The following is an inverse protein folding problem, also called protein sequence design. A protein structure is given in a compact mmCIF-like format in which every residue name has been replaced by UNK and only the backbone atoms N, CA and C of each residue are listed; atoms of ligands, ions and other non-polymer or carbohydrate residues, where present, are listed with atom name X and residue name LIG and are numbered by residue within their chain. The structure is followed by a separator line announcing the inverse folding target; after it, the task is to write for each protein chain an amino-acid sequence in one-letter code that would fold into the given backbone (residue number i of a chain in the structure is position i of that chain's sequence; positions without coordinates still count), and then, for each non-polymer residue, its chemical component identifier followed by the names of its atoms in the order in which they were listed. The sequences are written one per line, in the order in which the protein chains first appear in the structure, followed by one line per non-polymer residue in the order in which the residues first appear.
data_IF_008668115282
#
_entry.id   IF_008668115282
#
_cell.length_a   1.000
_cell.length_b   1.000
_cell.length_c   1.000
_cell.angle_alpha   90.00
_cell.angle_beta   90.00
_cell.angle_gamma   90.00
#
_symmetry.space_group_name_H-M   'P 1'
#
loop_
_entity.id
_entity.type
_entity.pdbx_description
1 polymer ?
#
# COMPACT_ATOMS: atom_id res chain seq x y z
N UNK A 1 -12.40 -15.95 -17.94
CA UNK A 1 -12.17 -14.30 -17.90
C UNK A 1 -11.75 -14.14 -16.02
N UNK A 2 -12.89 -14.46 -15.23
CA UNK A 2 -12.97 -15.55 -13.90
C UNK A 2 -11.91 -15.75 -13.77
N UNK A 3 -11.75 -16.91 -14.42
CA UNK A 3 -10.68 -18.24 -13.92
C UNK A 3 -8.95 -17.45 -14.15
N UNK A 4 -8.79 -16.52 -15.43
CA UNK A 4 -7.61 -15.62 -15.65
C UNK A 4 -7.38 -14.68 -13.80
N UNK A 5 -8.19 -14.03 -13.57
CA UNK A 5 -8.33 -12.63 -12.81
C UNK A 5 -7.84 -13.69 -11.33
N UNK A 6 -8.68 -14.55 -11.11
CA UNK A 6 -8.25 -15.76 -10.06
C UNK A 6 -6.74 -16.19 -9.65
N UNK A 7 -6.31 -17.17 -11.16
CA UNK A 7 -4.86 -16.88 -11.07
C UNK A 7 -3.90 -15.79 -10.95
N UNK A 8 -4.17 -14.65 -11.77
CA UNK A 8 -3.23 -13.71 -11.42
C UNK A 8 -3.37 -13.38 -9.84
N UNK A 9 -4.22 -13.26 -9.13
CA UNK A 9 -4.33 -12.81 -7.89
C UNK A 9 -3.82 -13.77 -7.50
N UNK A 10 -3.95 -14.91 -7.42
CA UNK A 10 -3.32 -16.77 -6.85
C UNK A 10 -1.48 -16.47 -6.96
N UNK A 11 -1.23 -15.45 -8.19
CA UNK A 11 0.35 -15.60 -7.94
C UNK A 11 1.19 -14.07 -7.25
N UNK A 12 0.15 -12.90 -7.81
CA UNK A 12 0.44 -11.92 -7.05
C UNK A 12 0.75 -11.62 -5.85
N UNK A 13 -0.86 -12.06 -5.13
CA UNK A 13 -1.23 -11.79 -3.68
C UNK A 13 -0.80 -13.22 -2.44
N UNK A 14 -0.85 -14.20 -3.32
CA UNK A 14 -1.30 -15.84 -2.62
C UNK A 14 -2.71 -16.08 -2.82
N UNK A 15 -3.10 -17.42 -2.19
CA UNK A 15 -3.57 -18.33 -2.18
C UNK A 15 -4.57 -18.01 -0.99
N UNK A 16 -5.95 -18.11 -1.32
CA UNK A 16 -6.69 -17.28 -0.92
C UNK A 16 -7.62 -18.46 0.88
N UNK A 17 -7.31 -18.07 1.31
CA UNK A 17 -7.62 -18.77 2.75
C UNK A 17 -9.36 -18.29 3.63
N UNK A 18 -9.74 -19.37 2.78
CA UNK A 18 -11.17 -19.37 2.67
C UNK A 18 -11.53 -20.38 4.15
N UNK A 19 -10.52 -20.88 4.59
CA UNK A 19 -10.50 -21.51 5.95
C UNK A 19 -10.70 -20.49 7.48
N UNK A 20 -10.07 -19.23 7.53
CA UNK A 20 -9.28 -18.64 8.31
C UNK A 20 -10.94 -17.68 9.12
N UNK A 21 -11.02 -17.62 9.89
CA UNK A 21 -12.33 -17.45 10.56
C UNK A 21 -11.35 -15.95 11.26
N UNK A 22 -12.63 -14.89 10.98
CA UNK A 22 -11.86 -13.54 11.16
C UNK A 22 -13.17 -12.67 12.03
N UNK A 23 -12.81 -12.08 13.10
CA UNK A 23 -13.78 -11.97 14.29
C UNK A 23 -14.10 -10.62 13.22
N UNK A 24 -15.42 -10.34 13.51
CA UNK A 24 -16.34 -8.83 12.72
C UNK A 24 -15.46 -8.15 12.74
N UNK A 25 -15.10 -7.21 14.41
CA UNK A 25 -14.20 -6.49 14.63
C UNK A 25 -12.65 -6.01 13.82
N UNK A 26 -12.03 -7.51 13.35
CA UNK A 26 -10.87 -7.51 12.94
C UNK A 26 -11.50 -7.37 11.14
N UNK A 27 -12.28 -7.82 10.55
CA UNK A 27 -13.19 -7.11 9.79
C UNK A 27 -13.33 -5.69 9.31
N UNK A 28 -13.99 -5.42 9.95
CA UNK A 28 -14.27 -3.49 10.42
C UNK A 28 -12.98 -3.05 10.51
N UNK A 29 -12.15 -3.72 11.15
CA UNK A 29 -10.61 -3.19 11.30
C UNK A 29 -9.58 -2.74 9.63
N UNK A 30 -9.50 -4.23 9.11
CA UNK A 30 -9.36 -4.20 7.68
C UNK A 30 -10.11 -3.37 6.67
N UNK A 31 -11.21 -3.40 7.08
CA UNK A 31 -12.27 -2.90 5.75
C UNK A 31 -11.78 -1.07 6.05
N UNK A 32 -11.48 -0.68 7.10
CA UNK A 32 -10.79 0.59 7.28
C UNK A 32 -9.82 0.94 6.85
N UNK A 33 -9.03 0.12 7.05
CA UNK A 33 -7.40 -0.26 6.84
C UNK A 33 -7.60 -0.07 5.35
N UNK A 34 -7.98 -0.97 4.32
CA UNK A 34 -8.13 -1.01 3.00
C UNK A 34 -8.49 0.20 2.15
N UNK A 35 -9.54 0.72 3.07
CA UNK A 35 -10.74 1.99 2.69
C UNK A 35 -9.55 2.83 2.85
N UNK A 36 -8.72 3.30 3.53
CA UNK A 36 -7.86 4.41 4.22
C UNK A 36 -6.96 4.37 2.89
N UNK A 37 -6.72 3.64 2.50
CA UNK A 37 -5.69 3.00 0.80
C UNK A 37 -6.06 3.62 -0.28
N UNK A 38 -7.20 2.90 -0.57
CA UNK A 38 -8.18 2.97 -1.29
C UNK A 38 -8.38 4.51 -1.53
N UNK A 39 -9.26 5.60 -0.73
CA UNK A 39 -9.79 6.56 -0.64
C UNK A 39 -8.03 7.68 -1.21
N UNK A 40 -7.45 7.25 -0.82
CA UNK A 40 -5.88 8.22 -0.96
C UNK A 40 -5.52 8.22 -2.28
N UNK A 41 -5.26 6.78 -2.90
CA UNK A 41 -4.86 6.03 -3.72
C UNK A 41 -5.91 7.03 -5.06
N UNK A 42 -7.29 7.15 -4.77
CA UNK A 42 -8.46 7.42 -5.78
C UNK A 42 -8.48 9.51 -5.45
N UNK A 43 -8.05 10.22 -4.89
CA UNK A 43 -7.81 11.14 -4.70
C UNK A 43 -6.87 11.91 -5.03
N UNK A 44 -5.39 11.24 -5.02
CA UNK A 44 -4.39 11.77 -5.30
C UNK A 44 -4.10 11.64 -7.19
N UNK A 45 -3.79 12.02 -8.05
CA UNK A 45 -3.93 12.46 -9.45
C UNK A 45 -2.13 11.25 -9.62
N UNK A 46 -1.90 11.59 -8.82
CA UNK A 46 -0.44 10.89 -9.31
C UNK A 46 -0.31 9.77 -8.57
N UNK A 47 -1.04 9.55 -7.92
CA UNK A 47 -1.48 7.94 -7.74
C UNK A 47 -1.47 6.84 -8.92
N UNK A 48 -1.15 5.66 -8.53
CA UNK A 48 -1.68 4.72 -9.52
C UNK A 48 -3.18 4.26 -9.42
N UNK A 49 -4.14 4.25 -10.74
CA UNK A 49 -5.01 3.53 -10.60
C UNK A 49 -5.61 2.40 -9.57
N UNK A 50 -6.71 2.13 -9.19
CA UNK A 50 -7.28 1.16 -7.88
C UNK A 50 -7.61 0.52 -9.08
N UNK A 51 -7.46 -0.95 -9.01
CA UNK A 51 -7.60 -2.21 -9.49
C UNK A 51 -8.43 -2.98 -8.80
N UNK A 52 -8.34 -3.42 -7.45
CA UNK A 52 -8.78 -4.04 -6.85
C UNK A 52 -8.94 -3.49 -5.29
N UNK A 53 -10.17 -3.48 -4.46
CA UNK A 53 -10.05 -3.68 -2.88
C UNK A 53 -10.25 -5.27 -2.53
N UNK A 54 -10.31 -5.50 -1.31
CA UNK A 54 -10.62 -6.53 -0.77
C UNK A 54 -10.20 -7.04 0.29
N UNK A 55 -10.54 -7.50 1.42
CA UNK A 55 -10.96 -7.82 2.58
C UNK A 55 -10.52 -9.22 2.80
N UNK A 56 -10.68 -9.84 1.93
CA UNK A 56 -10.72 -11.69 1.85
C UNK A 56 -9.08 -11.65 2.16
N UNK A 57 -8.61 -12.98 2.79
CA UNK A 57 -7.62 -13.08 3.29
C UNK A 57 -7.06 -13.61 2.01
N UNK A 58 -5.84 -13.03 1.71
CA UNK A 58 -4.71 -13.85 0.76
C UNK A 58 -3.35 -14.01 1.63
N UNK A 59 -2.66 -14.95 1.67
CA UNK A 59 -1.17 -15.49 1.80
C UNK A 59 -0.96 -14.71 3.33
N UNK A 60 0.02 -13.82 3.36
CA UNK A 60 -0.03 -13.07 4.77
C UNK A 60 -0.90 -11.90 4.77
N UNK A 61 -1.45 -11.49 3.96
CA UNK A 61 -2.31 -10.30 4.10
C UNK A 61 -3.67 -10.66 4.58
N UNK A 62 -4.42 -9.55 5.62
CA UNK A 62 -5.83 -9.81 5.75
C UNK A 62 -6.74 -9.26 4.83
N UNK A 63 -6.29 -8.31 3.71
CA UNK A 63 -6.88 -7.41 2.79
C UNK A 63 -6.07 -6.90 2.14
N UNK A 64 -6.61 -6.22 1.24
CA UNK A 64 -5.25 -6.08 -0.12
C UNK A 64 -5.90 -4.68 -0.71
N UNK A 65 -5.27 -3.91 -0.97
CA UNK A 65 -5.58 -3.07 -1.85
C UNK A 65 -4.89 -2.57 -2.96
N UNK A 66 -5.01 -3.30 -4.38
CA UNK A 66 -4.22 -3.17 -5.43
C UNK A 66 -4.30 -1.98 -6.39
N UNK A 67 -3.08 -1.23 -6.53
CA UNK A 67 -3.43 -0.64 -7.72
C UNK A 67 -2.22 -1.16 -8.79
N UNK A 68 -2.97 -0.52 -10.28
CA UNK A 68 -2.23 -0.83 -11.44
C UNK A 68 -1.30 0.49 -11.92
N UNK A 69 -0.16 0.23 -12.47
CA UNK A 69 0.35 1.61 -13.05
C UNK A 69 -0.50 1.03 -14.76
N UNK A 70 -0.68 2.27 -15.67
CA UNK A 70 -1.53 2.51 -16.97
C UNK A 70 0.22 2.50 -17.79
N UNK A 71 1.27 2.93 -17.37
CA UNK A 71 2.48 2.62 -18.39
C UNK A 71 3.50 2.21 -17.23
N UNK A 72 4.73 1.35 -18.03
CA UNK A 72 5.82 0.99 -17.52
C UNK A 72 7.09 1.66 -17.37
N UNK A 73 6.71 2.34 -16.18
CA UNK A 73 8.13 3.38 -16.02
C UNK A 73 9.50 2.81 -15.02
N UNK A 74 10.42 3.60 -16.25
CA UNK A 74 11.83 3.34 -15.39
C UNK A 74 12.05 4.57 -14.62
N UNK A 75 11.31 6.06 -14.43
CA UNK A 75 12.01 6.69 -13.68
C UNK A 75 10.58 7.02 -12.92
N UNK A 76 10.76 8.21 -11.56
CA UNK A 76 9.50 8.34 -10.90
C UNK A 76 9.92 9.84 -10.83
N UNK A 77 8.75 10.39 -10.62
CA UNK A 77 8.85 11.81 -10.30
C UNK A 77 8.73 11.75 -8.56
N UNK A 78 9.04 13.08 -8.36
CA UNK A 78 8.93 13.66 -6.38
C UNK A 78 7.75 13.32 -6.47
N UNK A 79 6.63 13.78 -6.50
CA UNK A 79 5.12 14.05 -6.56
C UNK A 79 4.75 12.40 -6.85
N UNK A 80 5.01 11.69 -7.83
CA UNK A 80 4.66 10.18 -7.46
C UNK A 80 5.01 9.57 -6.42
N UNK A 81 6.28 9.69 -5.98
CA UNK A 81 6.64 9.13 -4.58
C UNK A 81 6.07 9.55 -3.53
N UNK A 82 5.78 10.84 -3.31
CA UNK A 82 5.05 11.64 -2.51
C UNK A 82 3.40 10.74 -2.72
N UNK A 83 3.06 10.70 -3.33
CA UNK A 83 1.28 10.09 -3.39
C UNK A 83 1.49 8.87 -2.81
N UNK A 84 2.71 8.20 -3.31
CA UNK A 84 2.88 6.71 -3.16
C UNK A 84 2.98 6.64 -1.66
N UNK A 85 3.98 7.15 -0.81
CA UNK A 85 4.11 7.55 0.59
C UNK A 85 2.55 8.33 1.37
N UNK A 86 2.21 8.52 0.66
CA UNK A 86 0.73 8.87 1.77
C UNK A 86 -0.03 8.13 1.48
N UNK A 87 -0.31 7.02 0.55
CA UNK A 87 -1.67 6.03 -0.14
C UNK A 87 -1.11 4.78 0.99
N UNK A 88 0.51 4.56 1.20
CA UNK A 88 0.94 3.65 2.29
C UNK A 88 0.53 4.04 3.45
N UNK A 89 0.42 5.21 3.56
CA UNK A 89 0.43 6.02 5.10
C UNK A 89 -1.30 5.82 5.63
N UNK A 90 -1.98 5.94 4.33
CA UNK A 90 -3.60 5.99 4.30
C UNK A 90 -3.93 4.64 5.35
N UNK A 91 -3.32 3.26 5.47
CA UNK A 91 -4.19 2.57 5.93
C UNK A 91 -4.04 3.20 7.60
N UNK A 92 -3.16 3.18 8.21
CA UNK A 92 -2.56 3.70 9.69
C UNK A 92 -3.61 4.76 9.60
N UNK A 93 -3.61 5.59 8.80
CA UNK A 93 -4.69 7.12 9.47
C UNK A 93 -6.03 7.05 9.39
N UNK A 94 -6.51 6.33 8.31
CA UNK A 94 -8.01 5.84 8.46
C UNK A 94 -8.26 4.73 9.76
N UNK A 95 -7.31 3.70 10.30
CA UNK A 95 -7.47 3.23 11.75
C UNK A 95 -7.66 4.10 12.67
N UNK A 96 -6.55 5.26 12.85
CA UNK A 96 -6.18 5.87 13.95
C UNK A 96 -7.93 6.75 14.05
N UNK A 97 -7.89 7.63 12.78
CA UNK A 97 -9.29 8.43 12.67
C UNK A 97 -10.69 7.89 13.32
N UNK A 98 -11.01 6.54 12.31
CA UNK A 98 -12.03 6.23 12.62
C UNK A 98 -12.39 4.89 13.87
N UNK A 99 -11.50 4.64 14.45
CA UNK A 99 -11.36 3.50 15.36
C UNK A 99 -10.54 3.45 16.79
N UNK A 100 -9.89 4.89 16.64
CA UNK A 100 -8.67 5.21 17.77
C UNK A 100 -7.84 4.34 18.28
N UNK A 101 -8.35 3.39 17.49
CA UNK A 101 -6.63 2.17 18.14
C UNK A 101 -6.15 2.25 16.85
N UNK A 102 -4.61 1.54 17.72
CA UNK A 102 -3.51 1.26 16.21
C UNK A 102 -3.50 -0.19 16.59
N UNK A 103 -3.17 -1.27 15.40
CA UNK A 103 -2.67 -1.95 14.95
C UNK A 103 -1.36 -2.43 14.89
N UNK A 104 -0.84 -3.85 14.27
CA UNK A 104 0.43 -4.07 13.92
C UNK A 104 0.19 -4.68 12.51
N UNK A 105 -1.09 -4.21 11.78
CA UNK A 105 -1.08 -4.65 10.54
C UNK A 105 -0.53 -3.52 9.48
N UNK A 106 -0.24 -2.26 10.16
CA UNK A 106 0.24 -1.82 8.87
C UNK A 106 2.12 -1.98 8.79
N UNK A 107 2.47 -2.85 9.68
CA UNK A 107 3.83 -2.57 9.69
C UNK A 107 4.83 -2.52 8.27
N UNK A 108 4.03 -3.19 7.21
CA UNK A 108 4.72 -3.56 5.95
C UNK A 108 4.54 -2.42 4.88
N UNK A 109 3.13 -1.45 5.50
CA UNK A 109 3.28 -0.22 4.96
C UNK A 109 4.82 0.82 4.90
N UNK A 110 4.54 0.49 6.45
CA UNK A 110 5.82 1.68 7.41
C UNK A 110 6.98 1.01 6.62
N UNK A 111 7.38 0.10 6.66
CA UNK A 111 9.19 -0.79 6.31
C UNK A 111 8.80 -0.14 4.58
N UNK A 112 8.04 -0.30 3.67
CA UNK A 112 7.97 0.41 2.37
C UNK A 112 8.02 2.11 2.33
N UNK A 113 7.25 2.42 3.06
CA UNK A 113 6.99 3.98 3.17
C UNK A 113 8.28 4.28 3.58
N UNK A 114 9.05 3.72 4.84
CA UNK A 114 10.37 3.73 4.98
C UNK A 114 12.04 3.37 3.87
N UNK A 115 11.54 2.54 3.76
CA UNK A 115 12.63 2.43 1.83
C UNK A 115 12.27 3.09 1.00
N UNK A 116 11.21 4.19 0.41
CA UNK A 116 10.69 5.36 -0.38
C UNK A 116 11.65 6.44 -0.15
N UNK A 117 11.02 6.94 1.55
CA UNK A 117 11.39 7.81 1.94
C UNK A 117 13.15 7.76 2.08
N UNK A 118 13.47 7.24 2.33
CA UNK A 118 15.31 6.91 2.72
C UNK A 118 15.92 6.72 1.66
N UNK A 119 15.19 6.61 0.34
CA UNK A 119 15.91 6.44 -1.29
C UNK A 119 15.84 7.59 -1.44
N UNK A 120 14.28 8.82 -1.69
CA UNK A 120 14.17 9.37 -1.84
C UNK A 120 15.23 10.75 -1.35
N UNK A 121 15.32 10.61 -0.10
CA UNK A 121 16.50 11.16 0.40
C UNK A 121 18.25 10.81 0.25
N UNK A 122 18.73 10.16 0.51
CA UNK A 122 19.64 9.25 0.62
C UNK A 122 20.34 8.93 -0.92
N UNK A 123 19.03 8.36 -2.40
CA UNK A 123 19.85 7.59 -3.17
C UNK A 123 19.45 9.13 -4.48
N UNK A 124 18.33 9.41 -4.27
CA UNK A 124 17.62 10.47 -5.58
C UNK A 124 18.08 11.69 -4.88
N UNK A 125 18.36 12.26 -4.39
CA UNK A 125 18.62 13.77 -4.33
C UNK A 125 17.45 14.31 -4.08
N UNK A 126 16.13 14.28 -3.59
CA UNK A 126 14.70 14.82 -3.26
C UNK A 126 14.32 15.53 -2.16
N UNK A 127 15.60 15.83 -1.99
CA UNK A 127 15.73 16.72 -0.09
C UNK A 127 16.24 17.94 -0.50
N UNK A 128 16.29 19.14 0.55
CA UNK A 128 16.93 20.09 0.76
C UNK A 128 18.59 19.44 1.28
N UNK A 129 19.07 18.35 1.36
CA UNK A 129 20.77 17.90 1.37
C UNK A 129 21.20 17.98 0.15
N UNK A 130 20.32 18.14 -1.09
CA UNK A 130 20.48 18.73 -2.46
C UNK A 130 21.01 16.96 -3.15
N UNK A 131 21.40 17.21 -4.84
CA UNK A 131 21.57 16.28 -5.69
C UNK A 131 23.14 15.85 -5.62
N UNK A 132 22.59 14.64 -3.86
CA UNK A 132 23.77 14.15 -3.57
C UNK A 132 23.68 12.54 -3.58
N UNK A 133 24.08 11.44 -3.53
CA UNK A 133 24.49 9.81 -3.11
C UNK A 133 24.96 9.97 -1.79
N UNK A 134 24.28 9.53 -0.81
CA UNK A 134 24.67 9.28 0.85
C UNK A 134 24.53 7.64 0.45
N UNK A 135 26.21 6.94 0.70
CA UNK A 135 26.27 5.62 0.09
C UNK A 135 25.41 4.78 1.43
N UNK A 136 25.79 3.52 1.23
CA UNK A 136 24.83 2.49 2.21
C UNK A 136 25.81 1.81 2.79
N UNK A 137 25.73 1.84 3.72
CA UNK A 137 26.53 1.15 5.19
C UNK A 137 25.65 -0.41 5.73
#
# INVERSE_FOLDING_TARGET
MEDMESAKDKVLMGVERKSMIISEDEKKSTSYHEAGHALIAFLLPEADPIHKVTIIPRGLALGTTQQLPLDDRYTYSKDYLEAQLSVLMGGRASEKMLLGKTTTGAANDFEKATDIARKMVCQWGMSDLGPVTFGER
#
